data_IF_757499118484
#
_entry.id   IF_757499118484
#
_cell.length_a   1.000
_cell.length_b   1.000
_cell.length_c   1.000
_cell.angle_alpha   90.00
_cell.angle_beta   90.00
_cell.angle_gamma   90.00
#
_symmetry.space_group_name_H-M   'P 1'
#
loop_
_entity.id
_entity.type
_entity.pdbx_description
1 polymer ?
#
# COMPACT_ATOMS: atom_id res chain seq x y z
N UNK A 1 3.81 7.31 15.33
CA UNK A 1 5.02 7.47 16.41
C UNK A 1 6.19 6.39 16.07
N UNK A 2 7.64 6.94 15.48
CA UNK A 2 8.29 6.80 15.11
C UNK A 2 9.50 6.14 16.44
N UNK A 3 9.72 4.86 16.37
CA UNK A 3 10.51 4.16 17.65
C UNK A 3 12.08 4.58 17.14
N UNK A 4 12.99 5.61 18.18
CA UNK A 4 14.38 5.54 17.54
C UNK A 4 14.40 4.80 18.84
N UNK A 5 15.38 3.86 18.90
CA UNK A 5 16.39 3.20 20.41
C UNK A 5 17.58 3.12 20.28
N UNK A 6 18.01 3.25 21.10
CA UNK A 6 19.74 3.00 21.69
C UNK A 6 19.66 1.57 22.16
N UNK A 7 20.72 0.92 21.57
CA UNK A 7 20.62 -0.65 22.15
C UNK A 7 21.64 -0.52 23.03
N UNK A 8 21.97 -0.13 23.88
CA UNK A 8 22.71 0.03 25.23
C UNK A 8 21.76 1.26 26.06
N UNK A 9 20.74 0.38 26.41
CA UNK A 9 19.97 1.10 27.66
C UNK A 9 20.31 0.57 29.21
N UNK A 10 20.17 0.86 29.89
CA UNK A 10 21.03 0.45 31.38
C UNK A 10 19.82 -0.68 31.83
N UNK A 11 18.81 -0.87 31.21
CA UNK A 11 18.08 -2.17 32.00
C UNK A 11 17.57 -3.29 30.84
N UNK A 12 17.71 -2.73 29.42
CA UNK A 12 17.17 -4.41 28.71
C UNK A 12 17.99 -3.63 27.25
N UNK A 13 18.04 -4.93 26.44
CA UNK A 13 19.13 -5.29 25.67
C UNK A 13 17.70 -4.25 24.10
N UNK A 14 18.35 -3.59 23.48
CA UNK A 14 18.37 -3.21 22.42
C UNK A 14 17.15 -3.78 21.01
N UNK A 15 17.81 -5.01 21.52
CA UNK A 15 17.15 -6.33 20.35
C UNK A 15 16.32 -6.52 20.60
N UNK A 16 15.85 -7.06 22.31
CA UNK A 16 14.59 -6.95 22.79
C UNK A 16 13.57 -6.41 22.86
N UNK A 17 13.35 -5.01 22.96
CA UNK A 17 12.74 -4.09 23.10
C UNK A 17 12.41 -4.10 21.36
N UNK A 18 13.10 -4.01 20.46
CA UNK A 18 12.80 -3.99 18.86
C UNK A 18 11.71 -5.50 18.45
N UNK A 19 12.15 -6.65 18.86
CA UNK A 19 11.50 -7.75 18.99
C UNK A 19 9.80 -8.01 19.17
N UNK A 20 10.19 -7.38 20.67
CA UNK A 20 8.98 -6.42 21.61
C UNK A 20 7.68 -5.82 20.96
N UNK A 21 8.12 -4.49 20.12
CA UNK A 21 7.39 -3.67 19.48
C UNK A 21 6.96 -4.59 17.94
N UNK A 22 7.80 -5.30 17.76
CA UNK A 22 7.60 -6.48 16.07
C UNK A 22 6.54 -7.07 16.49
N UNK A 23 6.57 -7.93 17.61
CA UNK A 23 5.28 -8.46 17.91
C UNK A 23 3.83 -7.95 17.79
N UNK A 24 4.03 -6.54 17.98
CA UNK A 24 2.66 -5.74 18.33
C UNK A 24 2.53 -4.82 17.21
N UNK A 25 3.56 -4.32 16.53
CA UNK A 25 3.01 -3.50 15.75
C UNK A 25 4.09 -3.75 14.68
N UNK A 26 3.67 -2.99 13.15
CA UNK A 26 4.03 -2.62 11.85
C UNK A 26 4.96 -0.98 12.00
N UNK A 27 5.28 -0.80 13.08
CA UNK A 27 6.19 0.57 12.91
C UNK A 27 7.23 0.60 12.47
N UNK A 28 7.68 1.68 11.96
CA UNK A 28 8.70 1.89 11.43
C UNK A 28 10.09 1.93 12.53
N UNK A 29 11.14 1.02 12.51
CA UNK A 29 11.74 1.02 13.62
C UNK A 29 13.57 1.34 13.10
N UNK A 30 14.74 2.44 13.40
CA UNK A 30 15.72 2.33 13.22
C UNK A 30 16.25 2.27 14.45
N UNK A 31 17.25 1.61 14.46
CA UNK A 31 18.73 0.98 14.83
C UNK A 31 19.79 2.12 15.60
N UNK A 32 19.68 2.64 16.46
CA UNK A 32 21.13 3.41 16.55
C UNK A 32 22.15 2.64 17.84
N UNK A 33 23.29 2.46 17.18
CA UNK A 33 23.80 1.76 17.74
C UNK A 33 25.34 2.12 18.11
N UNK A 34 26.37 2.22 19.18
CA UNK A 34 28.05 2.60 19.50
C UNK A 34 28.87 0.67 18.73
N UNK A 35 27.56 -0.26 18.60
CA UNK A 35 28.60 -1.32 18.25
C UNK A 35 28.56 -1.40 16.11
N UNK A 36 29.84 -1.73 16.02
CA UNK A 36 30.22 -1.09 14.51
C UNK A 36 30.56 -2.65 13.75
N UNK A 37 29.82 -4.24 13.88
CA UNK A 37 30.45 -5.13 13.51
C UNK A 37 28.93 -5.36 12.56
N UNK A 38 29.41 -6.05 11.84
CA UNK A 38 28.48 -6.28 10.23
C UNK A 38 27.61 -7.34 11.19
N UNK A 39 27.86 -8.22 12.29
CA UNK A 39 27.36 -8.77 12.98
C UNK A 39 25.76 -8.52 13.40
N UNK A 40 26.15 -7.40 14.26
CA UNK A 40 24.96 -6.95 14.67
C UNK A 40 23.97 -5.87 13.98
N UNK A 41 24.62 -5.33 12.45
CA UNK A 41 23.62 -4.85 11.54
C UNK A 41 22.93 -5.85 11.31
N UNK A 42 23.12 -7.32 11.06
CA UNK A 42 22.77 -8.37 10.26
C UNK A 42 21.51 -8.77 11.12
N UNK A 43 22.19 -8.90 12.55
CA UNK A 43 20.95 -9.29 13.86
C UNK A 43 19.87 -8.33 14.01
N UNK A 44 20.34 -6.76 13.99
CA UNK A 44 19.24 -6.11 14.04
C UNK A 44 18.11 -6.18 13.57
N UNK A 45 18.68 -6.14 11.60
CA UNK A 45 17.32 -6.16 10.31
C UNK A 45 17.06 -7.67 10.65
N UNK A 46 17.23 -8.98 11.01
CA UNK A 46 16.63 -10.02 11.11
C UNK A 46 15.84 -10.15 12.34
N UNK A 47 16.15 -8.92 13.05
CA UNK A 47 14.55 -8.81 14.42
C UNK A 47 13.87 -8.01 14.02
N UNK A 48 13.84 -7.46 12.83
CA UNK A 48 13.03 -7.08 12.49
C UNK A 48 12.40 -5.56 12.18
N UNK A 49 13.92 -5.09 12.28
CA UNK A 49 14.37 -3.41 12.35
C UNK A 49 14.24 -3.13 10.56
N UNK A 50 14.05 -1.93 10.64
CA UNK A 50 13.87 -1.42 8.99
C UNK A 50 15.23 -0.87 8.46
N UNK A 51 15.98 -0.23 9.69
CA UNK A 51 17.38 0.49 9.50
C UNK A 51 18.47 0.07 10.65
N UNK A 52 19.53 0.14 10.28
CA UNK A 52 20.70 0.41 11.12
C UNK A 52 21.38 1.46 10.70
N UNK A 53 21.84 2.26 11.87
CA UNK A 53 23.20 3.27 11.66
C UNK A 53 23.71 2.89 13.32
N UNK A 54 24.80 3.18 12.65
CA UNK A 54 26.08 3.54 13.91
C UNK A 54 26.48 4.64 14.40
N UNK A 55 26.64 4.61 15.67
CA UNK A 55 27.46 5.97 16.40
C UNK A 55 28.87 5.65 15.85
N UNK A 56 29.72 7.35 16.13
CA UNK A 56 28.73 8.22 15.56
C UNK A 56 28.05 8.25 14.18
N UNK A 57 26.84 9.01 14.26
CA UNK A 57 26.19 9.01 12.96
C UNK A 57 26.03 10.60 12.43
N UNK A 58 25.80 10.89 11.26
CA UNK A 58 25.99 12.76 10.70
C UNK A 58 24.24 12.76 10.77
N UNK A 59 23.79 13.90 11.38
CA UNK A 59 22.32 14.56 11.91
C UNK A 59 21.65 14.48 10.16
N UNK A 60 22.15 14.55 9.17
CA UNK A 60 21.47 14.75 8.18
C UNK A 60 21.71 13.75 7.26
N UNK A 61 22.36 12.44 7.77
CA UNK A 61 22.16 10.98 7.20
C UNK A 61 21.00 9.93 7.91
N UNK A 62 20.56 10.73 9.20
CA UNK A 62 19.91 10.38 10.19
C UNK A 62 18.11 10.89 9.47
N UNK A 63 18.24 11.86 9.39
CA UNK A 63 16.89 12.59 9.01
C UNK A 63 16.61 12.14 7.59
N UNK A 64 17.44 12.30 6.49
CA UNK A 64 17.57 11.66 5.27
C UNK A 64 16.28 9.88 5.30
N UNK A 65 17.53 9.23 6.15
CA UNK A 65 17.10 7.65 6.08
C UNK A 65 15.47 7.76 7.38
N UNK A 66 15.06 8.51 7.84
CA UNK A 66 14.20 8.47 8.45
C UNK A 66 12.86 9.19 7.27
N UNK A 67 13.03 10.18 6.51
CA UNK A 67 12.32 10.98 5.79
C UNK A 67 11.82 9.53 4.84
N UNK A 68 13.09 8.61 4.15
CA UNK A 68 13.08 7.64 3.17
C UNK A 68 12.31 6.48 4.14
N UNK A 69 12.11 5.91 5.25
CA UNK A 69 11.30 5.09 5.96
C UNK A 69 9.61 6.00 6.00
N UNK A 70 9.96 7.00 6.21
CA UNK A 70 8.37 7.20 6.13
C UNK A 70 7.67 7.64 4.99
N UNK A 71 8.44 8.03 4.48
CA UNK A 71 8.10 8.42 2.49
C UNK A 71 7.45 6.52 2.28
N UNK A 72 8.32 5.68 2.59
CA UNK A 72 7.67 4.42 2.42
C UNK A 72 6.48 4.04 3.35
N UNK A 73 6.35 4.23 4.11
CA UNK A 73 4.83 4.18 5.05
C UNK A 73 4.02 4.24 5.02
N UNK A 74 4.10 6.02 4.32
CA UNK A 74 3.12 6.42 3.97
C UNK A 74 2.91 6.22 2.56
N UNK A 75 3.37 6.08 1.64
CA UNK A 75 3.33 5.54 0.13
C UNK A 75 2.68 4.49 0.47
N UNK A 76 2.70 3.33 1.59
CA UNK A 76 1.87 2.26 1.58
C UNK A 76 0.35 2.33 2.34
N UNK A 77 0.50 3.69 3.07
CA UNK A 77 -0.90 4.17 3.43
C UNK A 77 -1.47 4.41 2.46
N UNK A 78 -1.46 5.51 1.68
CA UNK A 78 -1.89 6.28 0.62
C UNK A 78 -2.11 5.61 -0.62
N UNK A 79 -1.15 4.26 -0.78
CA UNK A 79 -1.39 3.05 -1.50
C UNK A 79 -2.64 2.11 -1.47
N UNK A 80 -2.87 2.30 -0.16
CA UNK A 80 -3.79 0.90 0.70
C UNK A 80 -5.78 1.73 0.26
N UNK A 81 -5.77 3.07 0.32
CA UNK A 81 -6.79 3.12 0.32
C UNK A 81 -6.73 4.61 -0.63
N UNK A 82 -7.60 4.63 -2.12
CA UNK A 82 -8.07 5.28 -2.81
C UNK A 82 -9.05 5.69 -2.89
N UNK A 83 -9.16 7.22 -2.69
CA UNK A 83 -10.24 7.83 -2.68
C UNK A 83 -10.21 9.03 -4.01
N UNK A 84 -11.49 8.92 -4.62
CA UNK A 84 -12.26 9.65 -6.05
C UNK A 84 -13.48 9.95 -6.05
N UNK A 85 -13.77 11.37 -6.11
CA UNK A 85 -15.40 11.60 -6.33
C UNK A 85 -16.17 11.23 -4.83
N UNK A 86 -15.44 11.13 -3.42
CA UNK A 86 -16.20 10.98 -2.47
C UNK A 86 -16.54 8.86 -2.15
N UNK A 87 -16.01 8.24 -3.39
CA UNK A 87 -15.76 6.71 -3.41
C UNK A 87 -14.87 6.59 -2.55
N UNK A 88 -14.09 5.66 -1.81
CA UNK A 88 -13.07 5.40 -1.20
C UNK A 88 -12.97 3.76 -1.44
N UNK A 89 -11.78 3.27 -2.09
CA UNK A 89 -11.35 1.75 -2.17
C UNK A 89 -10.28 1.56 -0.88
N UNK A 90 -10.37 0.69 -0.68
CA UNK A 90 -9.52 0.07 0.45
C UNK A 90 -8.90 -1.30 -0.01
N UNK A 91 -7.47 -1.56 -0.49
CA UNK A 91 -7.55 -2.55 -0.97
C UNK A 91 -6.94 -3.52 -0.23
N UNK A 92 -6.52 -3.35 1.21
CA UNK A 92 -6.35 -4.29 1.79
C UNK A 92 -7.81 -5.31 1.89
N UNK A 93 -8.41 -4.63 2.29
CA UNK A 93 -10.01 -5.39 2.73
C UNK A 93 -11.20 -5.63 1.07
N UNK A 94 -10.27 -5.22 0.01
CA UNK A 94 -11.09 -5.19 -1.09
C UNK A 94 -12.53 -4.90 -1.06
N UNK A 95 -12.15 -3.72 -0.50
CA UNK A 95 -13.93 -2.88 -0.22
C UNK A 95 -13.74 -1.44 -0.46
N UNK A 96 -15.08 -1.24 -1.47
CA UNK A 96 -15.80 -0.01 -1.65
C UNK A 96 -16.17 0.52 -0.86
N UNK A 97 -16.40 2.17 -0.18
CA UNK A 97 -17.24 2.62 0.77
C UNK A 97 -17.57 3.97 -0.12
N UNK A 98 -18.88 4.44 0.35
CA UNK A 98 -19.49 5.82 -0.23
C UNK A 98 -21.04 6.04 0.62
N UNK A 99 -20.60 7.33 1.07
CA UNK A 99 -21.96 7.89 1.38
C UNK A 99 -22.70 7.10 3.40
N UNK A 100 -21.34 6.19 3.49
CA UNK A 100 -21.84 5.33 4.59
C UNK A 100 -22.07 3.91 4.04
N UNK A 101 -22.30 3.23 3.25
CA UNK A 101 -22.25 2.06 2.49
C UNK A 101 -21.52 1.71 1.90
N UNK A 102 -21.07 0.21 2.27
CA UNK A 102 -19.76 -0.44 2.25
C UNK A 102 -19.95 -2.06 1.00
N UNK A 103 -19.61 -2.18 0.23
CA UNK A 103 -19.43 -3.58 -0.56
C UNK A 103 -17.98 -3.82 -0.65
N UNK A 104 -18.04 -5.18 -0.85
CA UNK A 104 -16.68 -6.13 -1.21
C UNK A 104 -16.33 -6.22 -2.98
N UNK A 105 -15.48 -6.38 -3.15
CA UNK A 105 -15.21 -6.64 -4.13
C UNK A 105 -14.20 -7.82 -4.64
N UNK A 106 -14.85 -8.11 -5.86
CA UNK A 106 -13.77 -9.66 -6.26
C UNK A 106 -12.27 -8.89 -6.47
N UNK A 107 -11.00 -9.87 -6.93
CA UNK A 107 -9.99 -9.54 -7.39
C UNK A 107 -9.93 -8.76 -8.49
N UNK A 108 -10.92 -8.97 -9.52
CA UNK A 108 -10.72 -8.24 -10.71
C UNK A 108 -11.59 -7.29 -10.43
N UNK A 109 -12.39 -7.26 -10.12
CA UNK A 109 -13.12 -5.99 -10.22
C UNK A 109 -12.50 -4.85 -9.03
N UNK A 110 -11.94 -5.09 -8.12
CA UNK A 110 -10.83 -4.52 -7.10
C UNK A 110 -9.28 -4.04 -8.35
N UNK A 111 -8.92 -4.74 -8.93
CA UNK A 111 -7.98 -4.22 -9.72
C UNK A 111 -8.14 -3.52 -11.00
N UNK A 112 -9.07 -3.70 -11.65
CA UNK A 112 -10.04 -2.91 -12.73
C UNK A 112 -9.91 -0.96 -11.97
N UNK A 113 -10.94 -1.23 -10.54
CA UNK A 113 -11.18 0.41 -9.75
C UNK A 113 -10.45 0.60 -9.52
N UNK A 114 -8.65 0.03 -9.11
CA UNK A 114 -7.88 0.42 -8.79
C UNK A 114 -7.22 0.96 -9.75
N UNK A 115 -6.81 0.31 -11.35
CA UNK A 115 -6.00 1.34 -11.85
C UNK A 115 -7.00 2.54 -12.47
N UNK A 116 -7.87 2.40 -12.70
CA UNK A 116 -8.81 3.50 -12.74
C UNK A 116 -8.88 5.06 -12.09
N UNK A 117 -9.06 4.63 -10.67
CA UNK A 117 -8.59 5.30 -9.71
C UNK A 117 -7.23 5.77 -9.31
N UNK A 118 -6.57 5.35 -9.75
CA UNK A 118 -4.76 5.89 -9.77
C UNK A 118 -4.75 6.59 -10.98
N UNK A 119 -5.06 6.13 -12.24
CA UNK A 119 -5.17 7.28 -13.23
C UNK A 119 -6.58 7.84 -13.79
N UNK A 120 -6.87 8.51 -12.28
CA UNK A 120 -8.35 9.17 -12.72
C UNK A 120 -7.98 10.59 -13.77
N UNK A 121 -9.36 10.62 -14.26
CA UNK A 121 -9.31 11.70 -15.18
C UNK A 121 -8.87 11.40 -16.82
N UNK A 122 -8.26 10.26 -16.39
CA UNK A 122 -7.41 9.37 -17.90
C UNK A 122 -8.73 8.95 -18.56
N UNK A 123 -8.45 7.89 -20.16
CA UNK A 123 -9.62 7.64 -20.49
C UNK A 123 -7.57 6.08 -20.26
N UNK A 124 -8.34 4.82 -19.61
CA UNK A 124 -7.55 3.72 -19.91
C UNK A 124 -7.99 2.94 -21.06
N UNK A 125 -6.94 2.37 -21.87
CA UNK A 125 -6.89 1.50 -22.73
C UNK A 125 -7.53 -0.08 -22.59
N UNK A 126 -8.52 -1.23 -23.38
CA UNK A 126 -8.83 -1.99 -22.95
C UNK A 126 -7.37 -2.98 -22.71
N UNK A 127 -6.83 -2.51 -23.48
CA UNK A 127 -5.68 -3.77 -23.81
C UNK A 127 -4.55 -3.91 -22.35
N UNK A 128 -4.75 -2.15 -21.68
CA UNK A 128 -4.10 -1.68 -20.26
C UNK A 128 -4.79 -2.58 -18.92
N UNK A 129 -6.21 -2.77 -19.46
CA UNK A 129 -6.81 -2.96 -18.39
C UNK A 129 -6.51 -4.88 -18.21
N UNK A 130 -6.50 -5.28 -19.33
CA UNK A 130 -6.49 -6.65 -19.58
C UNK A 130 -4.71 -6.93 -19.33
N UNK A 131 -3.71 -6.54 -19.34
CA UNK A 131 -2.49 -6.53 -19.18
C UNK A 131 -2.47 -6.31 -17.51
N UNK A 132 -2.84 -5.28 -16.94
CA UNK A 132 -3.11 -5.76 -15.72
C UNK A 132 -3.66 -6.66 -14.53
N UNK A 133 -4.51 -6.78 -15.51
CA UNK A 133 -5.20 -8.45 -14.50
C UNK A 133 -4.63 -9.41 -14.88
N UNK A 134 -3.95 -9.45 -16.43
CA UNK A 134 -3.05 -10.71 -16.52
C UNK A 134 -1.75 -10.84 -15.56
N UNK A 135 -1.20 -9.94 -14.90
CA UNK A 135 -0.13 -9.93 -13.69
C UNK A 135 -0.63 -11.02 -12.60
N UNK A 136 -2.38 -10.97 -12.31
CA UNK A 136 -2.48 -11.34 -11.42
C UNK A 136 -3.29 -12.84 -11.38
N UNK A 137 -3.61 -13.36 -13.04
CA UNK A 137 -4.46 -14.68 -13.26
C UNK A 137 -4.18 -15.03 -14.72
N UNK A 138 -4.18 -15.94 -14.86
CA UNK A 138 -3.52 -16.81 -15.80
C UNK A 138 -4.76 -16.67 -16.68
N UNK A 139 -5.26 -16.52 -18.04
CA UNK A 139 -5.47 -15.93 -18.91
C UNK A 139 -7.37 -15.41 -18.61
N UNK A 140 -6.74 -13.63 -18.79
CA UNK A 140 -8.02 -12.57 -18.74
C UNK A 140 -8.41 -12.49 -20.54
N UNK A 141 -9.40 -12.86 -21.09
CA UNK A 141 -9.62 -12.68 -22.59
C UNK A 141 -10.67 -11.29 -22.48
N UNK A 142 -11.14 -10.78 -23.26
CA UNK A 142 -12.15 -9.44 -23.65
C UNK A 142 -13.17 -9.41 -22.80
N UNK A 143 -13.53 -11.07 -23.41
CA UNK A 143 -14.99 -11.48 -22.34
C UNK A 143 -14.89 -11.45 -20.95
N UNK A 144 -13.76 -11.54 -20.20
CA UNK A 144 -13.49 -11.27 -19.05
C UNK A 144 -13.87 -10.23 -18.23
N UNK A 145 -13.11 -9.40 -19.36
CA UNK A 145 -13.16 -7.86 -18.74
C UNK A 145 -14.74 -7.44 -19.12
N UNK A 146 -15.04 -7.50 -19.75
CA UNK A 146 -16.56 -6.94 -20.18
C UNK A 146 -17.59 -7.79 -19.01
N UNK A 147 -16.99 -8.93 -18.70
CA UNK A 147 -18.64 -9.23 -17.22
C UNK A 147 -17.94 -8.97 -15.71
N UNK A 148 -16.66 -8.65 -15.62
CA UNK A 148 -16.10 -7.75 -14.30
C UNK A 148 -16.79 -6.42 -14.54
N UNK A 149 -16.56 -5.49 -15.68
CA UNK A 149 -17.30 -4.41 -16.09
C UNK A 149 -18.73 -4.09 -15.62
N UNK A 150 -19.21 -4.84 -16.26
CA UNK A 150 -20.58 -5.21 -15.71
C UNK A 150 -20.88 -5.35 -14.38
N UNK A 151 -20.64 -6.35 -13.32
CA UNK A 151 -20.24 -6.56 -12.41
C UNK A 151 -19.67 -5.19 -11.27
N UNK A 152 -18.51 -4.48 -11.70
CA UNK A 152 -18.56 -3.54 -10.99
C UNK A 152 -19.54 -2.34 -11.37
N UNK A 153 -19.66 -2.34 -12.13
CA UNK A 153 -20.78 -0.86 -12.55
C UNK A 153 -22.21 -1.48 -11.53
N UNK A 154 -22.70 -2.80 -11.72
CA UNK A 154 -23.35 -3.32 -10.21
C UNK A 154 -23.43 -2.72 -9.18
N UNK A 155 -22.43 -3.32 -8.57
CA UNK A 155 -22.01 -3.00 -7.00
C UNK A 155 -21.82 -1.56 -6.96
N UNK A 156 -21.17 -0.59 -8.28
CA UNK A 156 -21.37 0.99 -7.97
C UNK A 156 -22.24 1.54 -7.92
N UNK A 157 -23.82 0.87 -8.85
CA UNK A 157 -24.96 1.20 -8.31
C UNK A 157 -25.61 0.60 -7.40
N UNK A 158 -24.95 -0.14 -7.04
CA UNK A 158 -25.53 -0.46 -5.20
C UNK A 158 -25.37 0.36 -4.27
N UNK A 159 -24.60 1.25 -4.25
CA UNK A 159 -23.73 2.23 -3.47
C UNK A 159 -23.83 3.84 -3.49
N UNK A 160 -25.09 3.60 -4.93
CA UNK A 160 -25.45 4.94 -5.04
C UNK A 160 -24.75 5.94 -6.21
N UNK A 161 -23.20 5.16 -6.67
CA UNK A 161 -22.72 5.85 -8.05
C UNK A 161 -22.62 4.96 -9.07
N UNK A 162 -24.02 4.45 -10.30
CA UNK A 162 -24.14 4.17 -11.18
C UNK A 162 -23.54 4.80 -11.96
N UNK A 163 -23.28 6.32 -11.96
CA UNK A 163 -22.14 6.49 -13.47
C UNK A 163 -21.09 6.47 -12.89
N UNK A 164 -20.75 6.36 -12.32
CA UNK A 164 -18.98 6.46 -11.59
C UNK A 164 -17.73 5.93 -12.89
N UNK A 165 -18.39 5.09 -13.81
CA UNK A 165 -17.75 4.13 -14.38
C UNK A 165 -18.17 4.57 -15.90
N UNK A 166 -17.02 5.47 -16.53
CA UNK A 166 -17.79 5.94 -18.09
C UNK A 166 -16.83 4.79 -19.32
N UNK A 167 -17.84 4.77 -19.95
CA UNK A 167 -17.00 4.13 -21.13
C UNK A 167 -16.83 4.95 -22.11
N UNK A 168 -15.55 5.35 -22.50
CA UNK A 168 -15.56 5.99 -23.78
C UNK A 168 -15.29 5.24 -24.87
N UNK A 169 -16.15 5.36 -26.03
CA UNK A 169 -16.38 4.21 -27.25
C UNK A 169 -15.19 3.72 -28.16
N UNK A 170 -14.59 2.85 -28.25
CA UNK A 170 -13.35 2.64 -29.21
C UNK A 170 -12.21 3.05 -28.29
N UNK A 171 -12.50 3.64 -27.01
CA UNK A 171 -11.03 4.22 -26.33
C UNK A 171 -10.52 3.47 -25.47
N UNK A 172 -11.93 3.09 -24.46
CA UNK A 172 -11.37 2.51 -22.95
C UNK A 172 -12.49 2.92 -21.70
N UNK A 173 -11.55 2.78 -20.89
CA UNK A 173 -12.87 3.42 -19.30
C UNK A 173 -12.03 4.50 -18.86
N UNK A 174 -12.75 4.89 -18.12
CA UNK A 174 -12.67 6.40 -17.01
C UNK A 174 -13.53 6.19 -15.83
N UNK A 175 -12.78 6.88 -14.69
CA UNK A 175 -13.72 7.50 -13.66
C UNK A 175 -13.49 8.46 -13.26
#
# INVERSE_FOLDING_TARGET
EMCIRDSNLPYQDGFQVCREIRQKSNLPIIVLSSRNSDFDELMSLNIGADDYISKPYNAQVLLARIQKLLARTYEIQDNVVLTHKGLTLNLLKAEISYQGQRKSLTKNEMGILRLLMVNKGNIIPRDAIIDELWQSEQFIDENTLNVNIVRLRKTLAEIGLPDYLETKRGLGYCV
#
